data_IF_121745219939
#
_entry.id   IF_121745219939
#
_cell.length_a   1.000
_cell.length_b   1.000
_cell.length_c   1.000
_cell.angle_alpha   90.00
_cell.angle_beta   90.00
_cell.angle_gamma   90.00
#
_symmetry.space_group_name_H-M   'P 1'
#
loop_
_entity.id
_entity.type
_entity.pdbx_description
1 polymer ?
#
# COMPACT_ATOMS: atom_id res chain seq x y z
N UNK A 1 26.77 -44.01 39.63
CA UNK A 1 26.62 -43.61 38.34
C UNK A 1 28.41 -43.15 37.92
N UNK A 2 28.94 -43.07 36.79
CA UNK A 2 30.26 -41.89 36.72
C UNK A 2 29.95 -41.61 35.48
N UNK A 3 29.77 -40.25 35.77
CA UNK A 3 29.45 -39.20 34.69
C UNK A 3 30.82 -39.32 34.33
N UNK A 4 30.82 -39.45 32.72
CA UNK A 4 31.22 -39.56 31.72
C UNK A 4 30.92 -38.06 31.04
N UNK A 5 31.07 -36.86 31.52
CA UNK A 5 31.41 -36.03 30.68
C UNK A 5 32.46 -35.53 29.96
N UNK A 6 33.39 -35.68 29.10
CA UNK A 6 34.18 -35.33 28.71
C UNK A 6 34.57 -33.81 28.68
N UNK A 7 35.76 -33.65 29.68
CA UNK A 7 36.13 -32.26 29.85
C UNK A 7 36.94 -31.52 28.67
N UNK A 8 36.73 -30.48 28.45
CA UNK A 8 37.20 -29.64 27.33
C UNK A 8 38.51 -29.62 26.76
N UNK A 9 38.77 -29.53 25.71
CA UNK A 9 40.76 -29.86 25.68
C UNK A 9 41.37 -28.33 25.90
N UNK A 10 42.05 -28.76 27.10
CA UNK A 10 42.95 -27.62 27.59
C UNK A 10 44.25 -27.12 26.60
N UNK A 11 43.80 -26.04 25.78
CA UNK A 11 44.72 -24.98 24.95
C UNK A 11 45.60 -24.72 25.82
N UNK A 12 46.89 -25.24 25.93
CA UNK A 12 48.60 -24.53 26.46
C UNK A 12 48.60 -23.30 25.81
N UNK A 13 49.33 -22.68 26.16
CA UNK A 13 49.66 -21.20 24.86
C UNK A 13 51.15 -22.31 24.12
N UNK A 14 51.56 -23.09 24.42
CA UNK A 14 52.13 -24.21 23.72
C UNK A 14 51.67 -24.74 22.42
N UNK A 15 50.21 -24.81 22.83
CA UNK A 15 49.56 -25.58 21.21
C UNK A 15 49.86 -24.61 20.05
N UNK A 16 49.70 -23.74 20.12
CA UNK A 16 49.31 -22.73 18.97
C UNK A 16 51.08 -22.73 18.14
N UNK A 17 52.46 -23.18 18.81
CA UNK A 17 53.22 -22.78 18.53
C UNK A 17 53.58 -24.87 17.70
N UNK A 18 52.67 -25.35 18.07
CA UNK A 18 52.67 -26.58 17.48
C UNK A 18 52.05 -26.89 16.05
N UNK A 19 50.73 -26.53 16.28
CA UNK A 19 49.85 -26.27 15.04
C UNK A 19 50.75 -25.48 13.81
N UNK A 20 51.61 -24.38 13.90
CA UNK A 20 52.02 -23.88 12.69
C UNK A 20 53.19 -24.93 12.46
N UNK A 21 53.84 -25.60 13.69
CA UNK A 21 54.98 -26.90 13.08
C UNK A 21 54.31 -27.53 12.20
N UNK A 22 52.87 -28.29 12.74
CA UNK A 22 52.45 -29.13 12.14
C UNK A 22 52.16 -29.20 10.58
N UNK A 23 51.75 -27.87 10.18
CA UNK A 23 51.00 -27.79 9.27
C UNK A 23 52.12 -28.20 7.58
N UNK A 24 53.70 -28.07 8.11
CA UNK A 24 54.52 -28.17 7.20
C UNK A 24 55.59 -29.24 6.94
N UNK A 25 54.85 -30.44 7.86
CA UNK A 25 55.57 -31.93 7.58
C UNK A 25 54.64 -33.00 7.08
N UNK A 26 54.54 -33.35 6.24
CA UNK A 26 54.00 -34.96 5.50
C UNK A 26 54.43 -35.94 6.92
N UNK A 27 53.80 -36.20 7.96
CA UNK A 27 54.18 -37.43 8.91
C UNK A 27 53.42 -38.33 9.44
N UNK A 28 53.30 -39.34 8.98
CA UNK A 28 53.21 -40.86 9.57
C UNK A 28 52.40 -40.69 10.88
N UNK A 29 50.48 -40.82 10.59
CA UNK A 29 50.09 -40.69 12.06
C UNK A 29 50.46 -41.96 12.94
N UNK A 30 51.15 -43.28 12.46
CA UNK A 30 51.46 -43.94 13.30
C UNK A 30 53.01 -44.15 14.29
N UNK A 31 54.04 -42.30 14.10
CA UNK A 31 55.18 -42.42 14.93
C UNK A 31 54.80 -42.73 16.68
N UNK A 32 55.20 -43.79 17.33
CA UNK A 32 55.18 -44.29 18.20
C UNK A 32 55.08 -43.18 19.59
N UNK A 33 55.72 -42.43 19.62
CA UNK A 33 56.31 -40.97 19.87
C UNK A 33 55.11 -39.93 20.39
N UNK A 34 53.79 -40.20 19.57
CA UNK A 34 52.51 -39.41 19.04
C UNK A 34 51.76 -40.62 20.33
N UNK A 35 51.66 -41.37 19.80
CA UNK A 35 51.09 -42.51 20.54
C UNK A 35 51.45 -42.34 21.87
N UNK A 36 52.57 -42.19 22.95
CA UNK A 36 52.90 -42.01 23.46
C UNK A 36 52.72 -40.96 24.32
N UNK A 37 52.92 -39.61 23.64
CA UNK A 37 52.41 -38.32 23.99
C UNK A 37 51.04 -38.14 24.63
N UNK A 38 50.01 -38.73 23.56
CA UNK A 38 48.66 -38.76 24.09
C UNK A 38 48.56 -39.74 25.03
N UNK A 39 49.07 -41.14 24.93
CA UNK A 39 48.68 -41.70 26.54
C UNK A 39 48.95 -40.72 28.07
N UNK A 40 50.17 -40.62 27.35
CA UNK A 40 50.47 -39.94 29.06
C UNK A 40 49.71 -38.78 29.40
N UNK A 41 49.06 -37.87 28.20
CA UNK A 41 48.11 -36.70 28.40
C UNK A 41 46.77 -37.81 28.58
N UNK A 42 46.30 -38.93 28.32
CA UNK A 42 45.06 -39.48 28.49
C UNK A 42 45.39 -39.90 30.15
N UNK A 43 46.19 -40.15 30.52
CA UNK A 43 46.85 -40.69 31.50
C UNK A 43 46.91 -39.34 33.02
N UNK A 44 47.43 -38.40 32.83
CA UNK A 44 46.92 -36.96 33.74
C UNK A 44 45.50 -36.51 33.74
N UNK A 45 44.67 -37.27 34.52
CA UNK A 45 43.77 -36.69 35.04
C UNK A 45 43.86 -35.36 35.56
N UNK A 46 43.00 -34.21 34.82
CA UNK A 46 43.38 -32.48 35.47
C UNK A 46 42.96 -32.95 36.53
N UNK A 47 43.65 -31.99 37.05
CA UNK A 47 43.28 -31.78 39.38
C UNK A 47 41.96 -30.93 38.90
N UNK A 48 40.87 -31.33 40.00
CA UNK A 48 39.69 -30.58 40.08
C UNK A 48 39.54 -29.04 39.91
N UNK A 49 40.71 -28.31 40.96
CA UNK A 49 40.98 -27.27 40.86
C UNK A 49 41.03 -26.27 39.05
N UNK A 50 42.11 -27.10 38.72
CA UNK A 50 42.69 -27.00 37.39
C UNK A 50 41.30 -26.98 36.14
N UNK A 51 40.14 -28.03 36.54
CA UNK A 51 39.12 -28.08 35.63
C UNK A 51 37.94 -26.69 36.27
N UNK A 52 38.04 -26.41 37.50
CA UNK A 52 37.40 -25.51 37.74
C UNK A 52 37.58 -24.33 37.40
N UNK A 53 38.81 -23.35 37.73
CA UNK A 53 39.44 -22.07 37.19
C UNK A 53 39.16 -22.05 36.02
N UNK A 54 39.21 -23.42 34.69
CA UNK A 54 38.82 -22.76 33.43
C UNK A 54 37.49 -23.12 33.27
N UNK A 55 36.42 -23.30 34.62
CA UNK A 55 35.13 -23.19 33.83
C UNK A 55 34.62 -22.12 34.67
N UNK A 56 34.87 -21.23 35.74
CA UNK A 56 35.04 -19.90 36.22
C UNK A 56 35.38 -18.99 35.32
N UNK A 57 36.81 -19.22 34.83
CA UNK A 57 37.08 -18.20 34.19
C UNK A 57 36.50 -17.86 32.31
N UNK A 58 35.57 -19.22 32.12
CA UNK A 58 34.89 -19.05 31.07
C UNK A 58 33.49 -18.66 31.19
N UNK A 59 33.32 -18.95 32.45
CA UNK A 59 31.57 -17.86 33.02
C UNK A 59 32.10 -16.61 32.60
N UNK A 60 33.18 -15.98 33.30
CA UNK A 60 33.00 -14.64 33.15
C UNK A 60 33.58 -13.83 32.03
N UNK A 61 34.15 -14.25 31.31
CA UNK A 61 34.29 -14.61 29.96
C UNK A 61 33.62 -13.91 29.09
N UNK A 62 32.10 -14.89 29.09
CA UNK A 62 30.75 -14.67 28.37
C UNK A 62 29.80 -14.15 28.96
N UNK A 63 30.35 -13.27 29.75
CA UNK A 63 28.78 -12.31 30.67
C UNK A 63 28.81 -11.18 29.91
N UNK A 64 28.78 -10.73 28.58
CA UNK A 64 28.19 -10.06 28.05
C UNK A 64 27.07 -10.17 26.74
N UNK A 65 25.82 -9.90 27.26
CA UNK A 65 25.10 -10.02 26.37
C UNK A 65 24.74 -10.74 25.16
N UNK A 66 24.25 -11.90 24.91
CA UNK A 66 22.80 -12.54 23.80
C UNK A 66 21.96 -13.04 24.51
N UNK A 67 20.39 -12.88 24.71
CA UNK A 67 19.83 -14.28 24.89
C UNK A 67 19.54 -15.20 24.07
N UNK A 68 20.39 -15.69 23.61
CA UNK A 68 20.93 -16.44 21.89
C UNK A 68 21.85 -17.78 22.11
N UNK A 69 21.24 -18.98 22.99
CA UNK A 69 22.43 -19.74 23.13
C UNK A 69 22.38 -20.85 21.70
N UNK A 70 23.57 -20.09 21.64
CA UNK A 70 24.17 -20.84 19.71
C UNK A 70 25.16 -22.06 20.78
N UNK A 71 24.61 -23.45 20.45
CA UNK A 71 25.65 -24.60 20.56
C UNK A 71 27.13 -23.79 19.87
N UNK A 72 28.12 -23.80 20.34
CA UNK A 72 29.18 -23.66 19.61
C UNK A 72 29.85 -25.37 19.04
N UNK A 73 30.67 -24.15 17.74
CA UNK A 73 30.85 -25.68 17.09
C UNK A 73 32.01 -27.18 17.14
N UNK A 74 31.60 -28.08 16.64
CA UNK A 74 32.97 -28.90 17.06
C UNK A 74 33.28 -29.13 15.36
N UNK A 75 34.43 -28.91 15.25
CA UNK A 75 35.24 -29.16 14.08
C UNK A 75 34.72 -28.31 12.68
N UNK A 76 35.21 -27.35 11.72
CA UNK A 76 35.81 -27.12 10.05
C UNK A 76 35.93 -28.48 9.48
N UNK A 77 34.92 -29.81 9.41
CA UNK A 77 34.75 -30.66 8.51
C UNK A 77 33.90 -29.67 7.78
N UNK A 78 34.90 -29.38 6.39
CA UNK A 78 33.82 -29.31 5.58
C UNK A 78 32.55 -29.48 4.60
N UNK A 79 31.48 -28.54 5.44
CA UNK A 79 30.08 -28.90 5.04
C UNK A 79 29.76 -28.67 3.32
N UNK A 80 30.54 -29.32 3.09
CA UNK A 80 30.69 -29.83 1.72
C UNK A 80 29.67 -31.24 1.79
N UNK A 81 28.74 -32.00 1.58
CA UNK A 81 28.48 -32.95 1.43
C UNK A 81 27.61 -33.58 2.90
N UNK A 82 27.05 -32.84 3.46
CA UNK A 82 26.15 -33.97 3.63
C UNK A 82 24.75 -32.44 3.83
N UNK A 83 24.05 -32.70 2.39
CA UNK A 83 22.85 -32.87 2.33
C UNK A 83 21.79 -33.87 2.72
N UNK A 84 21.28 -33.61 4.17
CA UNK A 84 20.56 -34.65 4.74
C UNK A 84 19.57 -34.78 3.75
N UNK A 85 19.03 -35.57 2.70
CA UNK A 85 17.71 -36.29 2.86
C UNK A 85 16.59 -34.98 3.12
N UNK A 86 16.01 -34.35 1.85
CA UNK A 86 14.71 -34.37 1.61
C UNK A 86 13.96 -33.71 3.21
N UNK A 87 14.23 -32.63 3.83
CA UNK A 87 13.12 -31.61 3.74
C UNK A 87 12.79 -31.21 2.68
N UNK A 88 11.69 -32.11 1.78
CA UNK A 88 10.55 -31.44 0.84
C UNK A 88 10.19 -30.05 0.92
N UNK A 89 10.51 -29.08 0.29
CA UNK A 89 9.77 -27.87 0.58
C UNK A 89 8.56 -28.38 1.16
N UNK A 90 8.20 -28.11 1.83
CA UNK A 90 6.90 -28.85 2.37
C UNK A 90 6.12 -27.49 1.76
N UNK A 91 4.93 -28.49 0.84
CA UNK A 91 3.73 -27.66 0.36
C UNK A 91 3.11 -26.92 1.04
N UNK A 92 2.51 -25.87 0.27
CA UNK A 92 1.20 -24.60 1.13
C UNK A 92 0.50 -25.15 1.75
N UNK A 93 0.01 -26.68 1.73
CA UNK A 93 -1.16 -27.66 2.78
C UNK A 93 -0.18 -27.84 4.01
N UNK A 94 0.84 -27.99 3.91
CA UNK A 94 2.06 -28.39 4.96
C UNK A 94 2.22 -27.33 5.96
N UNK A 95 2.70 -25.66 5.16
CA UNK A 95 2.56 -24.66 5.75
C UNK A 95 1.59 -24.07 6.68
N UNK A 96 0.30 -24.52 6.02
CA UNK A 96 -0.77 -24.25 6.42
C UNK A 96 -1.14 -25.21 7.89
N UNK A 97 -0.80 -26.24 7.75
CA UNK A 97 -1.27 -27.32 8.89
C UNK A 97 -0.27 -27.21 9.75
N UNK A 98 1.06 -26.87 9.94
CA UNK A 98 1.86 -26.49 11.30
C UNK A 98 1.30 -25.18 11.62
N UNK A 99 1.28 -24.28 10.70
CA UNK A 99 0.69 -23.12 11.40
C UNK A 99 -0.78 -23.32 12.03
N UNK A 100 -1.52 -24.45 11.82
CA UNK A 100 -2.43 -24.25 12.74
C UNK A 100 -1.99 -24.72 13.92
N UNK A 101 -1.00 -25.74 14.01
CA UNK A 101 -0.57 -26.62 15.07
C UNK A 101 -0.04 -26.04 15.51
N UNK A 102 1.00 -25.17 15.22
CA UNK A 102 1.64 -24.27 16.22
C UNK A 102 0.76 -23.27 17.15
N UNK A 103 -0.46 -22.42 16.19
CA UNK A 103 -0.96 -21.57 16.74
C UNK A 103 -1.69 -22.22 17.95
N UNK A 104 -2.78 -23.20 17.76
CA UNK A 104 -3.63 -23.90 18.99
C UNK A 104 -2.76 -24.63 19.98
N UNK A 105 -1.57 -25.70 19.23
CA UNK A 105 -0.75 -25.95 20.19
C UNK A 105 0.43 -24.84 21.30
N UNK A 106 0.48 -23.75 21.05
CA UNK A 106 0.81 -22.32 21.60
C UNK A 106 1.37 -22.73 23.28
N UNK A 107 -0.14 -22.90 24.03
CA UNK A 107 -0.12 -22.68 25.35
C UNK A 107 1.22 -23.96 25.93
N UNK A 108 0.77 -25.32 24.98
CA UNK A 108 1.11 -26.55 25.17
C UNK A 108 2.61 -26.50 25.19
N UNK A 109 3.17 -26.05 23.98
CA UNK A 109 4.68 -25.71 23.56
C UNK A 109 5.54 -25.26 24.11
N UNK A 110 4.84 -23.33 25.02
CA UNK A 110 5.35 -22.49 25.72
C UNK A 110 5.86 -22.86 26.97
N UNK A 111 4.33 -23.85 27.53
CA UNK A 111 4.44 -24.75 29.02
C UNK A 111 5.53 -25.65 29.06
N UNK A 112 5.70 -26.66 28.32
CA UNK A 112 5.90 -27.98 28.32
C UNK A 112 7.47 -28.54 27.42
N UNK A 113 7.91 -26.99 26.29
CA UNK A 113 8.93 -27.29 25.07
C UNK A 113 9.81 -26.51 25.31
N UNK A 114 9.36 -25.20 25.35
CA UNK A 114 10.42 -24.50 26.06
C UNK A 114 11.36 -24.67 26.83
N UNK A 115 11.06 -25.42 28.11
CA UNK A 115 11.73 -24.83 29.15
C UNK A 115 12.81 -26.31 29.12
N UNK A 116 12.33 -27.25 28.50
CA UNK A 116 12.74 -28.25 27.72
C UNK A 116 13.70 -28.04 26.79
N UNK A 117 13.97 -26.88 26.49
CA UNK A 117 14.94 -26.70 24.83
C UNK A 117 15.66 -27.54 24.26
N UNK A 118 16.60 -27.40 25.64
CA UNK A 118 18.10 -28.24 25.69
C UNK A 118 18.24 -29.73 25.74
N UNK A 119 16.80 -30.49 25.08
CA UNK A 119 16.98 -31.60 24.98
C UNK A 119 16.70 -32.16 23.49
N UNK A 120 15.73 -31.14 23.15
CA UNK A 120 15.59 -31.62 21.74
C UNK A 120 16.61 -31.15 20.74
N UNK A 121 16.58 -32.08 19.53
CA UNK A 121 17.78 -32.17 18.30
C UNK A 121 17.18 -30.72 17.59
N UNK A 122 17.90 -30.00 17.07
CA UNK A 122 17.94 -28.89 15.89
C UNK A 122 17.43 -29.27 14.93
N UNK A 123 16.55 -29.77 14.88
CA UNK A 123 16.08 -30.70 13.26
C UNK A 123 14.73 -30.85 13.48
N UNK A 124 14.26 -31.37 15.05
CA UNK A 124 13.43 -32.31 15.29
C UNK A 124 11.51 -31.37 15.21
N UNK A 125 12.20 -30.00 14.82
CA UNK A 125 10.74 -28.95 14.65
C UNK A 125 10.86 -29.15 13.03
N UNK A 126 9.07 -28.49 13.07
CA UNK A 126 8.23 -28.80 11.85
C UNK A 126 8.75 -27.57 10.90
N UNK A 127 8.78 -27.04 10.06
CA UNK A 127 9.04 -25.77 9.20
C UNK A 127 10.58 -25.31 9.10
N UNK A 128 11.08 -26.74 9.11
CA UNK A 128 12.39 -26.22 9.22
C UNK A 128 13.42 -25.31 10.52
N UNK A 129 12.68 -25.01 11.30
CA UNK A 129 12.93 -24.04 13.02
C UNK A 129 13.76 -25.27 13.33
N UNK A 130 14.82 -24.53 14.21
CA UNK A 130 15.94 -25.29 15.29
C UNK A 130 15.64 -25.21 16.59
N UNK A 131 14.40 -24.62 16.89
CA UNK A 131 14.17 -24.43 18.20
C UNK A 131 12.49 -24.32 18.12
N UNK A 132 11.48 -24.75 19.28
CA UNK A 132 10.22 -24.24 19.72
C UNK A 132 9.97 -23.14 19.61
N UNK A 133 10.20 -21.96 19.96
CA UNK A 133 10.34 -20.48 20.30
C UNK A 133 10.21 -20.30 18.66
N UNK A 134 11.57 -20.54 18.39
CA UNK A 134 11.41 -20.33 16.35
C UNK A 134 9.69 -20.84 16.23
N UNK A 135 9.77 -22.09 15.66
CA UNK A 135 8.71 -22.66 15.75
C UNK A 135 7.33 -21.84 15.90
N UNK A 136 7.27 -21.45 17.28
CA UNK A 136 5.65 -20.39 17.64
C UNK A 136 5.57 -19.17 16.66
N UNK A 137 7.32 -18.31 16.70
CA UNK A 137 7.61 -17.41 16.04
C UNK A 137 6.81 -17.21 14.51
N UNK A 138 7.68 -18.48 13.68
CA UNK A 138 7.11 -18.22 12.41
C UNK A 138 5.81 -18.99 12.03
N UNK A 139 5.35 -19.50 13.05
CA UNK A 139 3.27 -19.68 12.96
C UNK A 139 3.10 -18.18 13.02
N UNK A 140 2.94 -17.71 14.25
CA UNK A 140 2.50 -16.34 14.33
C UNK A 140 2.64 -15.54 13.21
N UNK A 141 4.13 -15.30 12.57
CA UNK A 141 4.09 -14.17 11.66
C UNK A 141 3.65 -14.98 9.91
N UNK A 142 3.46 -16.26 9.91
CA UNK A 142 2.86 -17.16 9.37
C UNK A 142 1.41 -16.40 9.15
N UNK A 143 0.79 -16.56 10.55
CA UNK A 143 -0.53 -16.46 10.18
C UNK A 143 -0.95 -14.76 9.96
N UNK A 144 -0.26 -13.97 10.87
CA UNK A 144 -0.04 -12.29 10.69
C UNK A 144 -0.09 -12.12 9.43
N UNK A 145 0.99 -12.67 8.31
CA UNK A 145 0.95 -12.62 7.00
C UNK A 145 -0.24 -13.11 5.99
N UNK A 146 -0.77 -14.03 6.48
CA UNK A 146 -2.03 -14.74 6.19
C UNK A 146 -3.33 -13.97 5.79
N UNK A 147 -3.43 -13.21 7.63
CA UNK A 147 -4.18 -12.07 7.55
C UNK A 147 -3.96 -10.65 7.45
N UNK A 148 -3.10 -10.39 6.93
CA UNK A 148 -2.45 -9.20 6.06
C UNK A 148 -2.81 -8.86 4.76
N UNK A 149 -2.58 -10.58 4.18
CA UNK A 149 -2.70 -10.37 2.69
C UNK A 149 -4.19 -10.71 2.04
N UNK A 150 -4.94 -11.26 3.15
CA UNK A 150 -6.62 -11.36 3.04
C UNK A 150 -7.02 -9.79 3.51
N UNK A 151 -6.89 -9.47 4.13
CA UNK A 151 -7.42 -7.97 4.48
C UNK A 151 -6.92 -6.56 3.71
N UNK A 152 -5.92 -6.85 3.14
CA UNK A 152 -5.24 -6.37 1.79
C UNK A 152 -6.19 -6.55 0.40
N UNK A 153 -6.38 -7.91 0.01
CA UNK A 153 -7.36 -8.09 -0.64
C UNK A 153 -8.47 -7.80 -0.82
N UNK A 154 -8.81 -8.01 0.46
CA UNK A 154 -10.44 -7.55 0.76
C UNK A 154 -10.53 -5.74 0.55
N UNK A 155 -9.57 -4.82 1.09
CA UNK A 155 -9.91 -3.74 0.76
C UNK A 155 -9.77 -3.46 -0.28
N UNK A 156 -8.54 -4.08 -1.51
CA UNK A 156 -8.73 -3.78 -3.01
C UNK A 156 -10.18 -3.93 -3.82
N UNK A 157 -10.65 -4.71 -2.90
CA UNK A 157 -11.81 -5.07 -3.73
C UNK A 157 -12.88 -4.26 -3.30
N UNK A 158 -13.03 -3.90 -1.98
CA UNK A 158 -14.57 -3.49 -1.69
C UNK A 158 -13.96 -2.17 -1.11
N UNK A 159 -13.17 -1.72 -1.27
CA UNK A 159 -12.60 -0.07 -0.67
C UNK A 159 -13.20 0.11 0.26
N UNK A 160 -13.43 -1.42 1.68
CA UNK A 160 -14.47 -0.87 2.79
C UNK A 160 -13.26 -2.10 3.80
N UNK A 161 -13.08 -1.99 5.18
CA UNK A 161 -12.99 -2.85 5.82
C UNK A 161 -13.70 -3.50 6.04
N UNK A 162 -13.64 -5.06 6.74
CA UNK A 162 -14.24 -6.36 6.75
C UNK A 162 -14.99 -5.65 8.07
N UNK A 163 -16.13 -6.00 8.16
CA UNK A 163 -17.10 -5.47 9.16
C UNK A 163 -17.36 -6.68 9.94
N UNK A 164 -17.96 -6.93 11.50
CA UNK A 164 -18.20 -8.08 11.88
C UNK A 164 -18.88 -8.86 11.47
N UNK A 165 -19.66 -8.30 10.33
CA UNK A 165 -20.75 -9.57 9.73
C UNK A 165 -20.39 -10.20 8.66
N UNK A 166 -20.25 -11.55 8.57
CA UNK A 166 -19.22 -12.21 7.91
C UNK A 166 -20.46 -12.41 6.61
N UNK A 167 -21.56 -12.43 6.63
CA UNK A 167 -22.71 -12.58 5.13
C UNK A 167 -22.55 -11.29 4.67
N UNK A 168 -22.76 -10.21 5.07
CA UNK A 168 -22.60 -9.40 4.09
C UNK A 168 -21.41 -8.94 3.54
N UNK A 169 -20.28 -9.06 4.07
CA UNK A 169 -18.78 -9.30 3.71
C UNK A 169 -18.91 -10.15 2.45
N UNK A 170 -19.12 -11.27 2.46
CA UNK A 170 -19.10 -12.56 1.15
C UNK A 170 -20.34 -11.84 0.59
N UNK A 171 -20.97 -11.17 0.76
CA UNK A 171 -22.20 -10.58 -0.46
C UNK A 171 -21.65 -9.29 -1.33
N UNK A 172 -20.88 -8.65 -0.42
CA UNK A 172 -20.33 -7.90 -0.93
C UNK A 172 -19.08 -7.89 -1.73
N UNK A 173 -18.24 -8.63 -1.26
CA UNK A 173 -17.25 -9.71 -2.24
C UNK A 173 -17.62 -10.67 -3.57
N UNK A 174 -18.65 -11.12 -3.45
CA UNK A 174 -19.56 -11.36 -4.81
C UNK A 174 -19.91 -10.54 -5.46
N UNK A 175 -20.59 -9.63 -5.00
CA UNK A 175 -21.09 -8.28 -5.81
C UNK A 175 -19.81 -8.07 -6.88
N UNK A 176 -18.84 -7.46 -5.82
CA UNK A 176 -17.63 -6.64 -7.09
C UNK A 176 -17.25 -7.33 -7.76
N UNK A 177 -16.48 -9.02 -7.64
CA UNK A 177 -16.08 -10.12 -8.43
C UNK A 177 -17.01 -10.47 -9.50
N UNK A 178 -18.47 -10.31 -9.09
CA UNK A 178 -19.24 -10.43 -10.23
C UNK A 178 -19.54 -9.64 -11.25
N UNK A 179 -19.16 -8.32 -10.59
CA UNK A 179 -18.79 -6.90 -11.87
C UNK A 179 -17.73 -6.81 -12.35
N UNK A 180 -16.96 -7.55 -11.72
CA UNK A 180 -15.23 -7.46 -12.51
C UNK A 180 -15.11 -8.56 -13.27
N UNK A 181 -15.74 -9.65 -13.25
CA UNK A 181 -15.81 -10.81 -14.10
C UNK A 181 -16.63 -10.38 -15.56
N UNK A 182 -17.97 -9.60 -15.44
CA UNK A 182 -18.59 -9.22 -16.86
C UNK A 182 -18.04 -7.94 -17.19
N UNK A 183 -17.57 -6.99 -16.37
CA UNK A 183 -16.15 -6.01 -17.45
C UNK A 183 -15.12 -6.96 -18.16
N UNK A 184 -14.67 -7.99 -17.33
CA UNK A 184 -13.53 -8.71 -18.50
C UNK A 184 -14.34 -9.33 -19.82
N UNK A 185 -15.30 -10.37 -18.79
CA UNK A 185 -15.88 -10.98 -20.20
C UNK A 185 -16.55 -9.89 -21.66
N UNK A 186 -16.98 -8.73 -21.27
CA UNK A 186 -17.04 -7.51 -21.88
C UNK A 186 -15.63 -7.20 -23.12
N UNK A 187 -14.88 -7.15 -22.01
CA UNK A 187 -13.43 -6.45 -22.60
C UNK A 187 -13.23 -7.54 -23.55
N UNK A 188 -12.71 -9.07 -23.45
CA UNK A 188 -12.85 -10.01 -23.93
C UNK A 188 -13.45 -10.28 -25.13
N UNK A 189 -14.67 -10.21 -25.42
CA UNK A 189 -15.15 -9.75 -26.97
C UNK A 189 -14.69 -8.87 -27.47
N UNK A 190 -14.20 -7.51 -26.89
CA UNK A 190 -14.10 -5.97 -27.53
C UNK A 190 -12.15 -6.31 -28.10
N UNK A 191 -11.75 -7.05 -27.23
CA UNK A 191 -10.29 -7.14 -27.74
C UNK A 191 -10.28 -7.88 -29.27
N UNK A 192 -9.62 -6.48 -30.03
CA UNK A 192 -9.52 -7.00 -31.16
C UNK A 192 -7.90 -7.96 -31.61
N UNK A 193 -8.14 -9.15 -31.91
CA UNK A 193 -6.54 -9.60 -32.15
C UNK A 193 -6.45 -9.58 -33.73
N UNK A 194 -4.93 -8.65 -33.63
CA UNK A 194 -5.05 -8.93 -35.00
C UNK A 194 -4.48 -9.72 -35.76
N UNK A 195 -5.13 -10.24 -36.76
CA UNK A 195 -4.64 -11.85 -37.84
C UNK A 195 -3.20 -12.02 -38.11
N UNK A 196 -2.66 -11.17 -37.46
CA UNK A 196 -0.57 -11.25 -37.67
C UNK A 196 -0.30 -12.00 -36.32
N UNK A 197 -0.63 -12.16 -35.54
CA UNK A 197 -0.60 -12.75 -34.42
C UNK A 197 -0.17 -14.36 -34.57
N UNK A 198 -0.82 -14.71 -35.86
CA UNK A 198 -0.64 -16.31 -36.19
C UNK A 198 0.77 -15.91 -37.48
N UNK A 199 1.10 -15.21 -37.80
CA UNK A 199 2.09 -14.96 -38.88
C UNK A 199 3.56 -14.69 -38.19
N UNK A 200 4.03 -14.62 -36.79
CA UNK A 200 4.62 -14.42 -35.90
C UNK A 200 5.86 -13.32 -36.70
N UNK A 201 5.12 -12.18 -37.49
CA UNK A 201 6.32 -11.09 -37.85
C UNK A 201 6.76 -10.10 -37.00
N UNK A 202 6.19 -10.08 -35.86
CA UNK A 202 6.05 -8.71 -35.07
C UNK A 202 7.04 -9.40 -33.93
N UNK A 203 8.07 -10.60 -34.04
CA UNK A 203 9.07 -11.40 -33.04
C UNK A 203 9.44 -10.84 -34.18
N UNK A 204 9.76 -10.91 -35.27
CA UNK A 204 11.15 -10.79 -36.08
C UNK A 204 11.60 -9.61 -36.37
N UNK A 205 10.45 -8.50 -36.42
CA UNK A 205 10.64 -6.95 -36.18
C UNK A 205 11.35 -6.46 -35.39
N UNK A 206 11.09 -7.31 -33.76
CA UNK A 206 11.66 -7.12 -32.50
C UNK A 206 12.91 -7.84 -32.59
N UNK A 207 13.36 -9.03 -32.99
CA UNK A 207 14.90 -9.58 -33.35
C UNK A 207 15.72 -8.47 -33.91
N UNK A 208 15.18 -7.88 -35.19
CA UNK A 208 15.92 -7.18 -36.37
C UNK A 208 15.94 -5.87 -35.45
N UNK A 209 15.72 -5.21 -34.80
CA UNK A 209 16.10 -4.36 -33.81
C UNK A 209 15.36 -2.85 -34.33
N UNK A 210 13.88 -3.22 -35.33
CA UNK A 210 13.63 -2.18 -35.75
C UNK A 210 13.38 -1.18 -34.95
N UNK A 211 12.71 0.08 -35.34
CA UNK A 211 12.41 1.38 -34.68
C UNK A 211 11.07 1.05 -34.00
N UNK A 212 11.10 1.53 -32.63
CA UNK A 212 9.82 1.36 -31.52
C UNK A 212 8.81 2.14 -32.50
N UNK A 213 8.94 3.61 -33.00
CA UNK A 213 8.18 4.02 -33.72
C UNK A 213 7.34 3.31 -34.69
N UNK A 214 7.21 2.68 -35.03
CA UNK A 214 6.62 1.87 -35.96
C UNK A 214 6.11 0.79 -35.99
N UNK A 215 6.16 -0.02 -34.50
CA UNK A 215 5.57 -0.60 -33.54
C UNK A 215 4.49 -0.87 -33.11
N UNK A 216 3.17 -1.24 -34.53
CA UNK A 216 1.80 -1.33 -34.40
C UNK A 216 1.61 -2.63 -33.16
N UNK A 217 1.40 -2.52 -31.99
CA UNK A 217 0.62 -3.37 -30.82
C UNK A 217 0.19 -4.59 -31.79
N UNK A 218 0.12 -6.02 -31.39
CA UNK A 218 -0.99 -6.58 -32.52
C UNK A 218 -2.15 -6.89 -31.45
N UNK A 219 -2.59 -6.37 -30.19
CA UNK A 219 -3.43 -6.32 -28.97
C UNK A 219 -3.60 -4.75 -29.00
N UNK A 220 -4.36 -4.38 -30.28
CA UNK A 220 -5.58 -3.16 -29.39
C UNK A 220 -5.87 -3.21 -28.25
N UNK A 221 -5.59 -2.92 -26.98
CA UNK A 221 -6.71 -2.56 -26.08
C UNK A 221 -7.03 -1.36 -25.51
N UNK A 222 -8.55 -1.48 -25.76
CA UNK A 222 -9.27 -0.24 -25.41
C UNK A 222 -8.85 0.77 -24.25
N UNK A 223 -8.84 1.66 -23.84
CA UNK A 223 -8.32 2.21 -23.01
C UNK A 223 -9.24 2.35 -21.25
N UNK A 224 -10.61 1.63 -21.93
CA UNK A 224 -11.96 1.70 -20.94
C UNK A 224 -11.54 0.15 -20.49
N UNK A 225 -10.49 -0.82 -21.05
CA UNK A 225 -10.76 -1.89 -20.48
C UNK A 225 -9.17 -2.37 -19.59
N UNK A 226 -8.67 -1.05 -19.83
CA UNK A 226 -7.15 -1.47 -18.94
C UNK A 226 -7.03 -1.64 -17.23
N UNK A 227 -8.49 -0.57 -17.26
CA UNK A 227 -8.34 -1.02 -15.48
C UNK A 227 -8.99 -2.02 -15.13
N UNK A 228 -10.07 -2.90 -15.85
CA UNK A 228 -10.65 -3.78 -14.93
C UNK A 228 -9.52 -5.48 -15.30
N UNK A 229 -9.12 -5.16 -16.30
CA UNK A 229 -7.67 -5.57 -16.44
C UNK A 229 -6.39 -5.84 -15.42
N UNK A 230 -5.94 -4.13 -14.94
CA UNK A 230 -4.97 -4.17 -14.01
C UNK A 230 -5.85 -4.85 -12.71
N UNK A 231 -7.25 -4.63 -12.43
CA UNK A 231 -7.56 -5.30 -11.26
C UNK A 231 -7.77 -7.21 -11.08
N UNK A 232 -7.68 -7.59 -11.85
CA UNK A 232 -7.87 -8.86 -12.15
C UNK A 232 -6.24 -9.25 -11.88
N UNK A 233 -5.06 -8.69 -12.55
CA UNK A 233 -4.17 -9.15 -12.02
C UNK A 233 -3.51 -8.80 -11.18
N UNK A 234 -4.04 -7.85 -10.16
CA UNK A 234 -3.80 -7.66 -9.03
C UNK A 234 -4.16 -8.38 -7.84
N UNK A 235 -5.59 -9.06 -8.20
CA UNK A 235 -5.99 -10.05 -7.63
C UNK A 235 -5.66 -11.82 -7.60
N UNK A 236 -5.31 -11.88 -8.93
CA UNK A 236 -4.47 -13.23 -9.16
C UNK A 236 -2.92 -12.89 -8.31
N UNK A 237 -2.60 -11.84 -8.50
CA UNK A 237 -0.66 -11.46 -7.73
C UNK A 237 -1.45 -11.77 -6.29
N UNK A 238 -2.75 -11.20 -5.89
CA UNK A 238 -2.82 -11.90 -4.12
C UNK A 238 -3.49 -13.59 -4.24
N UNK A 239 -3.79 -13.69 -4.53
CA UNK A 239 -4.03 -15.33 -4.92
C UNK A 239 -2.68 -15.98 -4.87
N UNK A 240 -1.49 -15.59 -5.90
CA UNK A 240 0.03 -16.18 -5.86
C UNK A 240 0.55 -15.87 -4.69
N UNK A 241 0.49 -14.57 -4.06
CA UNK A 241 0.68 -14.32 -2.80
C UNK A 241 0.34 -15.23 -1.83
N UNK A 242 -0.83 -15.52 -1.58
CA UNK A 242 -1.31 -16.10 -0.49
C UNK A 242 -0.99 -17.90 -0.49
N UNK A 243 -0.72 -18.25 -1.99
CA UNK A 243 0.02 -19.25 -2.27
C UNK A 243 1.16 -19.72 -1.81
N UNK A 244 2.10 -18.68 -1.83
CA UNK A 244 3.59 -18.48 -1.39
C UNK A 244 3.88 -17.86 -0.17
N UNK A 245 2.84 -17.80 0.87
CA UNK A 245 2.86 -16.34 1.92
C UNK A 245 4.10 -16.98 2.86
N UNK A 246 4.58 -18.18 3.15
CA UNK A 246 5.76 -18.56 3.63
C UNK A 246 7.06 -18.28 3.40
N UNK A 247 7.14 -17.82 2.06
CA UNK A 247 8.28 -16.93 1.24
C UNK A 247 8.83 -16.04 2.12
N UNK A 248 10.00 -15.60 1.87
CA UNK A 248 10.56 -14.22 3.06
C UNK A 248 10.05 -13.17 1.40
N UNK A 249 9.95 -13.64 -0.09
CA UNK A 249 9.96 -12.20 -0.94
C UNK A 249 8.21 -12.15 -0.40
N UNK A 250 7.02 -12.80 -0.47
CA UNK A 250 6.11 -12.90 -0.49
C UNK A 250 5.91 -11.43 0.53
N UNK A 251 6.28 -12.29 1.24
CA UNK A 251 6.43 -11.39 3.09
C UNK A 251 6.76 -9.35 2.52
N UNK A 252 7.97 -9.72 2.13
CA UNK A 252 8.56 -8.45 1.78
C UNK A 252 7.66 -7.17 0.77
N UNK A 253 6.97 -8.25 -0.38
CA UNK A 253 5.82 -7.68 -1.65
C UNK A 253 4.51 -7.44 -0.67
N UNK A 254 4.47 -8.07 0.06
CA UNK A 254 3.17 -7.44 1.40
C UNK A 254 3.28 -6.21 1.77
N UNK A 255 4.39 -6.28 2.60
CA UNK A 255 4.75 -5.12 3.25
C UNK A 255 5.14 -4.22 2.63
N UNK A 256 5.53 -4.20 0.92
CA UNK A 256 5.97 -2.95 0.40
C UNK A 256 5.05 -2.35 -0.22
N UNK A 257 3.72 -3.31 -0.54
CA UNK A 257 2.47 -2.99 -0.98
C UNK A 257 1.32 -2.19 0.12
N UNK A 258 1.80 -2.18 1.03
CA UNK A 258 0.66 -2.13 2.23
C UNK A 258 1.59 -0.42 2.44
N UNK A 259 2.85 -0.56 2.69
CA UNK A 259 3.29 0.89 2.86
C UNK A 259 2.91 1.84 1.35
N UNK A 260 3.62 1.12 0.42
CA UNK A 260 3.08 1.94 -1.23
C UNK A 260 1.74 2.82 -1.08
N UNK A 261 0.87 1.47 -1.33
CA UNK A 261 -0.71 2.53 -1.02
C UNK A 261 -1.06 3.21 0.58
N UNK A 262 -0.32 3.12 1.66
CA UNK A 262 -0.42 3.94 2.82
C UNK A 262 0.11 5.45 2.64
N UNK A 263 1.82 5.16 1.59
CA UNK A 263 2.02 6.47 1.06
C UNK A 263 1.10 7.61 0.17
N UNK A 264 0.50 6.90 -0.89
CA UNK A 264 -0.58 7.03 -1.59
C UNK A 264 -1.52 7.77 -0.97
N UNK A 265 -2.18 6.76 0.10
CA UNK A 265 -3.43 7.43 0.68
C UNK A 265 -3.16 8.50 2.17
N UNK A 266 -1.57 8.92 2.30
CA UNK A 266 -1.56 9.97 2.90
C UNK A 266 -1.95 11.33 2.30
N UNK A 267 -2.43 12.32 2.76
CA UNK A 267 -3.38 13.27 2.61
C UNK A 267 -2.53 14.20 1.86
N UNK A 268 -1.38 14.30 2.18
CA UNK A 268 -0.23 15.35 1.86
C UNK A 268 0.29 14.55 0.37
N UNK A 269 0.80 13.51 0.35
CA UNK A 269 0.58 12.65 -1.08
C UNK A 269 -0.43 13.22 -1.91
N UNK A 270 -1.32 13.01 -1.57
CA UNK A 270 -2.82 13.21 -2.31
C UNK A 270 -3.11 14.87 -2.42
N UNK A 271 -2.55 15.84 -1.80
CA UNK A 271 -2.39 17.22 -2.26
C UNK A 271 -1.30 17.42 -2.98
N UNK A 272 -0.14 16.89 -3.28
CA UNK A 272 0.65 16.87 -4.21
C UNK A 272 0.32 16.58 -5.41
N UNK A 273 -0.47 15.10 -5.40
CA UNK A 273 -1.17 14.49 -6.72
C UNK A 273 -2.24 14.39 -7.20
N UNK A 274 -3.00 15.23 -6.42
CA UNK A 274 -4.27 15.68 -6.89
C UNK A 274 -3.89 16.88 -7.31
N UNK A 275 -4.40 17.44 -8.68
CA UNK A 275 -4.27 18.29 -9.57
C UNK A 275 -5.60 19.08 -8.76
N UNK A 276 -5.20 20.57 -8.05
CA UNK A 276 -6.17 21.10 -7.48
C UNK A 276 -7.15 21.68 -8.73
N UNK A 277 -8.25 22.09 -8.51
CA UNK A 277 -9.43 22.61 -9.17
C UNK A 277 -8.65 24.06 -9.37
N UNK A 278 -8.90 24.74 -10.73
CA UNK A 278 -8.13 25.83 -11.13
C UNK A 278 -9.12 26.67 -11.94
N UNK A 279 -9.66 27.33 -11.95
CA UNK A 279 -10.51 28.37 -12.98
C UNK A 279 -9.88 29.03 -13.67
N UNK A 280 -9.67 29.01 -15.00
CA UNK A 280 -8.90 30.07 -15.80
C UNK A 280 -9.77 30.97 -15.94
N UNK A 281 -10.58 31.22 -16.60
CA UNK A 281 -11.37 32.19 -17.70
C UNK A 281 -13.21 31.86 -16.85
N UNK A 282 -13.94 32.96 -17.15
CA UNK A 282 -14.88 33.27 -16.46
C UNK A 282 -15.64 34.21 -17.55
N UNK A 283 -16.81 33.69 -18.28
CA UNK A 283 -17.40 34.90 -19.25
C UNK A 283 -18.84 33.94 -18.85
N UNK A 284 -20.26 35.20 -18.92
CA UNK A 284 -19.56 37.06 -18.85
C UNK A 284 -18.66 37.30 -17.63
N UNK A 285 -18.62 38.20 -17.52
CA UNK A 285 -18.15 39.15 -16.77
C UNK A 285 -19.09 39.57 -16.33
N UNK A 286 -20.45 39.96 -16.72
CA UNK A 286 -21.20 40.48 -15.62
C UNK A 286 -22.88 40.05 -16.16
N UNK A 287 -23.66 39.95 -15.12
CA UNK A 287 -25.19 39.27 -15.18
C UNK A 287 -26.34 40.69 -14.63
N UNK A 288 -27.44 40.12 -15.24
CA UNK A 288 -28.39 40.65 -15.00
C UNK A 288 -29.29 40.54 -13.86
N UNK A 289 -30.20 41.14 -13.27
CA UNK A 289 -30.43 41.08 -12.38
C UNK A 289 -31.84 39.95 -12.52
N UNK A 290 -32.36 39.14 -11.85
CA UNK A 290 -33.05 38.16 -12.03
C UNK A 290 -33.35 37.08 -13.91
N UNK A 291 -32.21 37.57 -14.25
CA UNK A 291 -32.29 36.83 -15.90
C UNK A 291 -31.63 35.52 -15.53
N UNK A 292 -31.87 34.60 -16.18
CA UNK A 292 -31.36 33.02 -16.30
C UNK A 292 -29.74 33.34 -17.24
N UNK A 293 -28.92 33.16 -16.95
CA UNK A 293 -27.23 32.98 -17.22
C UNK A 293 -27.20 31.86 -17.70
N UNK A 294 -25.93 31.78 -18.88
CA UNK A 294 -25.15 30.90 -19.25
C UNK A 294 -23.67 31.15 -18.83
N UNK A 295 -23.16 30.90 -17.72
CA UNK A 295 -21.65 31.44 -17.84
C UNK A 295 -20.91 30.34 -18.26
N UNK A 296 -19.93 30.49 -19.25
CA UNK A 296 -19.15 29.65 -19.53
C UNK A 296 -17.49 30.02 -18.64
N UNK A 297 -17.30 28.49 -17.97
CA UNK A 297 -16.32 28.50 -16.47
C UNK A 297 -15.07 27.65 -17.58
N UNK A 298 -13.77 28.02 -18.04
CA UNK A 298 -12.80 27.45 -17.62
C UNK A 298 -12.23 27.43 -17.04
N UNK A 299 -11.44 26.21 -17.01
CA UNK A 299 -10.18 25.66 -16.10
C UNK A 299 -9.65 24.41 -16.22
N UNK A 300 -8.72 24.28 -15.10
CA UNK A 300 -8.10 22.66 -15.07
C UNK A 300 -8.81 22.06 -14.22
N UNK A 301 -8.86 20.81 -14.07
CA UNK A 301 -9.50 19.48 -13.29
C UNK A 301 -11.06 20.05 -12.85
N UNK A 302 -11.18 20.60 -13.74
CA UNK A 302 -13.27 20.70 -13.42
C UNK A 302 -13.77 19.37 -14.01
N UNK A 303 -14.76 19.20 -13.37
CA UNK A 303 -15.05 17.73 -13.77
C UNK A 303 -16.60 17.65 -13.76
N UNK A 304 -17.37 17.12 -14.82
CA UNK A 304 -18.96 17.23 -15.20
C UNK A 304 -19.49 16.46 -13.73
N UNK A 305 -20.50 17.55 -13.48
CA UNK A 305 -21.69 16.86 -12.26
C UNK A 305 -20.70 17.00 -10.75
N UNK A 306 -19.69 18.65 -10.80
CA UNK A 306 -19.14 18.91 -9.73
C UNK A 306 -20.40 20.23 -9.58
N UNK A 307 -20.10 21.11 -8.63
CA UNK A 307 -21.01 22.11 -8.51
C UNK A 307 -20.42 23.72 -8.24
N UNK A 308 -21.11 24.21 -8.47
CA UNK A 308 -20.30 25.68 -8.88
C UNK A 308 -21.05 26.67 -8.21
N UNK A 309 -21.09 27.31 -7.06
CA UNK A 309 -21.43 28.22 -6.20
C UNK A 309 -21.27 29.42 -6.10
N UNK A 310 -21.68 30.70 -5.65
CA UNK A 310 -21.25 32.00 -5.35
C UNK A 310 -20.84 32.61 -4.11
N UNK A 311 -20.35 33.17 -4.30
CA UNK A 311 -19.81 34.29 -2.54
C UNK A 311 -19.97 36.23 -2.88
N UNK A 312 -20.19 36.33 -2.22
CA UNK A 312 -20.20 38.15 -2.61
C UNK A 312 -18.59 38.54 -2.46
N UNK A 313 -18.42 39.56 -3.00
CA UNK A 313 -16.96 39.42 -2.78
C UNK A 313 -16.48 40.08 -1.48
N UNK A 314 -17.24 40.65 -0.55
CA UNK A 314 -16.98 41.52 0.64
C UNK A 314 -16.99 40.38 2.03
N UNK A 315 -17.06 38.94 1.43
CA UNK A 315 -16.38 37.72 2.41
C UNK A 315 -15.13 37.66 2.88
N UNK A 316 -15.68 37.32 3.91
CA UNK A 316 -13.67 37.18 4.54
C UNK A 316 -13.38 36.06 3.54
N UNK A 317 -11.93 35.65 3.63
CA UNK A 317 -10.96 34.69 3.60
C UNK A 317 -11.56 33.51 3.51
N UNK A 318 -11.94 33.66 5.05
CA UNK A 318 -12.52 32.08 5.56
C UNK A 318 -13.09 31.57 5.40
N UNK A 319 -14.02 32.08 3.78
CA UNK A 319 -14.96 31.61 3.73
C UNK A 319 -14.83 31.05 2.17
N UNK A 320 -13.38 31.12 2.06
CA UNK A 320 -12.96 30.85 0.55
C UNK A 320 -12.59 29.05 0.52
N UNK A 321 -12.38 28.44 1.68
CA UNK A 321 -11.37 27.08 1.65
C UNK A 321 -12.59 26.38 3.09
N UNK A 322 -14.09 26.84 2.88
CA UNK A 322 -14.96 26.31 3.86
C UNK A 322 -15.76 24.78 3.73
N UNK A 323 -15.81 23.96 4.35
CA UNK A 323 -17.00 22.57 4.09
C UNK A 323 -18.21 23.61 4.61
N UNK A 324 -19.16 22.85 4.21
CA UNK A 324 -20.88 22.81 4.39
C UNK A 324 -21.42 23.58 6.25
N UNK A 325 -19.79 23.43 7.22
CA UNK A 325 -19.66 23.62 8.56
C UNK A 325 -19.75 25.18 8.70
N UNK A 326 -20.63 25.79 9.02
CA UNK A 326 -20.56 27.53 9.22
C UNK A 326 -19.61 27.90 9.98
N UNK A 327 -18.29 28.92 10.19
CA UNK A 327 -17.58 29.84 10.64
C UNK A 327 -18.78 31.02 11.22
N UNK A 328 -18.52 31.12 12.51
CA UNK A 328 -19.15 32.40 12.85
C UNK A 328 -18.46 33.86 12.28
N UNK A 329 -19.16 34.34 10.97
CA UNK A 329 -18.20 35.32 9.89
C UNK A 329 -17.98 35.06 8.47
N UNK A 330 -18.42 33.13 8.26
CA UNK A 330 -18.45 33.17 6.60
C UNK A 330 -19.91 33.20 6.26
N UNK A 331 -19.67 33.97 5.07
CA UNK A 331 -20.87 33.77 3.77
C UNK A 331 -21.32 32.61 3.25
N UNK A 332 -22.97 32.19 3.62
CA UNK A 332 -23.20 31.23 2.99
C UNK A 332 -22.69 31.38 1.57
N UNK A 333 -22.54 30.08 0.71
CA UNK A 333 -22.70 30.22 -0.51
C UNK A 333 -23.82 30.07 -1.18
N UNK A 334 -24.48 31.10 -1.99
CA UNK A 334 -25.38 31.07 -2.68
C UNK A 334 -25.58 30.59 -4.27
N UNK A 335 -26.63 30.68 -5.17
CA UNK A 335 -26.65 30.54 -6.71
C UNK A 335 -26.24 28.92 -6.64
N UNK A 336 -26.47 28.22 -5.84
CA UNK A 336 -25.68 26.98 -6.49
C UNK A 336 -25.85 26.43 -8.00
N UNK A 337 -25.01 25.47 -8.61
CA UNK A 337 -26.01 25.18 -9.67
C UNK A 337 -24.32 24.08 -10.79
N UNK A 338 -25.44 23.10 -10.85
CA UNK A 338 -24.23 21.84 -11.16
C UNK A 338 -23.62 22.24 -12.64
N UNK A 339 -22.05 22.33 -12.72
CA UNK A 339 -21.13 22.04 -13.90
C UNK A 339 -21.16 20.79 -15.19
N UNK A 340 -21.85 21.52 -16.18
CA UNK A 340 -21.56 20.53 -16.64
C UNK A 340 -21.00 20.89 -18.28
N UNK A 341 -20.45 20.04 -18.73
CA UNK A 341 -19.32 20.65 -20.55
C UNK A 341 -19.01 22.12 -19.97
N UNK A 342 -18.58 22.33 -19.54
CA UNK A 342 -17.76 24.02 -19.43
C UNK A 342 -19.16 25.05 -19.01
N UNK A 343 -20.50 24.80 -18.94
CA UNK A 343 -20.78 25.59 -18.41
C UNK A 343 -21.82 25.93 -16.94
N UNK A 344 -21.98 26.72 -16.56
CA UNK A 344 -23.00 26.90 -15.35
C UNK A 344 -24.44 27.56 -16.01
N UNK A 345 -25.18 27.05 -15.37
CA UNK A 345 -26.82 27.83 -15.53
C UNK A 345 -27.03 28.09 -14.12
N UNK A 346 -27.16 29.38 -13.80
CA UNK A 346 -27.40 30.55 -12.62
C UNK A 346 -28.67 31.21 -13.26
N UNK A 347 -28.98 31.72 -12.20
CA UNK A 347 -30.12 33.06 -11.86
C UNK A 347 -29.97 33.70 -10.57
N UNK A 348 -29.57 35.25 -10.90
CA UNK A 348 -28.62 36.37 -10.08
C UNK A 348 -30.21 36.99 -9.43
N UNK A 349 -30.31 36.80 -8.00
CA UNK A 349 -31.59 37.76 -7.43
C UNK A 349 -31.39 38.77 -6.38
N UNK A 350 -30.18 38.96 -6.48
CA UNK A 350 -29.42 40.30 -5.49
C UNK A 350 -28.38 40.94 -6.25
N UNK A 351 -27.94 42.21 -6.29
CA UNK A 351 -27.18 43.01 -6.70
C UNK A 351 -25.95 43.07 -6.03
N UNK A 352 -24.97 42.22 -6.84
CA UNK A 352 -23.60 42.26 -5.60
C UNK A 352 -22.61 41.54 -7.11
N UNK A 353 -21.51 41.74 -6.33
CA UNK A 353 -20.30 41.49 -7.33
C UNK A 353 -20.15 40.02 -6.75
N UNK A 354 -20.39 38.66 -7.42
CA UNK A 354 -19.80 37.21 -7.14
C UNK A 354 -18.61 37.04 -7.33
N UNK A 355 -18.37 35.60 -6.50
CA UNK A 355 -16.78 35.20 -6.84
C UNK A 355 -17.20 33.99 -7.03
N UNK A 356 -16.62 32.66 -7.72
CA UNK A 356 -17.19 31.54 -8.20
C UNK A 356 -16.36 30.47 -6.83
N UNK A 357 -17.32 29.96 -6.52
CA UNK A 357 -16.32 28.79 -5.45
C UNK A 357 -16.67 27.44 -6.50
N UNK A 358 -15.67 25.94 -6.48
CA UNK A 358 -16.19 24.74 -7.52
C UNK A 358 -15.87 24.03 -5.90
N UNK A 359 -17.21 22.86 -6.13
CA UNK A 359 -16.55 21.95 -5.39
C UNK A 359 -16.74 20.68 -6.34
N UNK A 360 -16.06 19.60 -5.88
CA UNK A 360 -15.73 18.92 -7.03
C UNK A 360 -17.52 17.37 -6.56
N UNK A 361 -17.47 16.71 -7.66
CA UNK A 361 -18.94 15.66 -7.31
C UNK A 361 -18.56 14.87 -6.29
N UNK A 362 -19.98 14.91 -5.88
CA UNK A 362 -20.07 14.31 -4.55
C UNK A 362 -19.21 12.72 -4.72
N UNK A 363 -18.47 12.48 -3.37
CA UNK A 363 -17.56 11.27 -3.49
C UNK A 363 -17.23 11.19 -1.93
N UNK A 364 -17.90 9.47 -2.33
CA UNK A 364 -18.02 9.06 -0.10
C UNK A 364 -16.71 9.10 0.33
N UNK A 365 -15.67 9.10 -0.33
CA UNK A 365 -14.07 9.23 0.40
C UNK A 365 -13.24 10.46 0.96
N UNK A 366 -14.01 11.75 0.10
CA UNK A 366 -13.61 12.84 0.32
C UNK A 366 -14.11 13.99 0.75
N UNK A 367 -13.66 14.49 1.98
CA UNK A 367 -14.28 15.81 2.16
C UNK A 367 -14.83 16.76 1.30
N UNK A 368 -16.32 17.11 1.39
CA UNK A 368 -16.70 17.78 0.59
C UNK A 368 -16.60 19.37 0.81
N UNK A 369 -15.38 20.03 0.29
CA UNK A 369 -14.96 21.12 0.01
C UNK A 369 -15.04 22.25 -0.75
N UNK A 370 -15.74 23.45 -0.68
CA UNK A 370 -16.11 24.77 -1.58
C UNK A 370 -14.58 25.29 -1.85
N UNK A 371 -13.59 25.79 -3.01
CA UNK A 371 -12.48 26.22 -3.21
C UNK A 371 -13.31 27.40 -3.96
N UNK A 372 -12.74 28.49 -3.38
CA UNK A 372 -13.03 30.02 -3.93
C UNK A 372 -11.92 30.75 -5.13
N UNK A 373 -12.29 31.60 -5.89
CA UNK A 373 -11.40 31.95 -7.07
C UNK A 373 -11.59 33.28 -6.72
N UNK A 374 -11.03 34.01 -6.40
CA UNK A 374 -11.32 35.42 -5.67
C UNK A 374 -10.84 36.35 -7.36
N UNK A 375 -10.07 35.78 -7.91
CA UNK A 375 -9.31 36.44 -9.26
C UNK A 375 -10.39 36.95 -10.20
N UNK A 376 -11.80 35.91 -10.34
CA UNK A 376 -12.65 35.55 -11.32
C UNK A 376 -14.15 36.44 -10.47
N UNK A 377 -14.91 37.21 -11.11
CA UNK A 377 -15.51 37.84 -10.66
C UNK A 377 -16.73 38.48 -11.33
N UNK A 378 -18.43 38.03 -10.95
CA UNK A 378 -19.45 38.15 -11.72
C UNK A 378 -19.66 39.39 -11.39
N UNK A 379 -20.22 40.73 -12.04
CA UNK A 379 -20.98 41.94 -11.37
C UNK A 379 -22.34 41.64 -12.12
N UNK A 380 -23.38 41.74 -10.49
CA UNK A 380 -24.57 41.38 -11.05
C UNK A 380 -25.54 43.05 -10.84
N UNK A 381 -25.93 43.33 -12.35
CA UNK A 381 -26.41 44.99 -12.28
C UNK A 381 -27.61 45.07 -12.46
N UNK A 382 -28.50 45.92 -12.18
CA UNK A 382 -29.64 46.28 -12.53
C UNK A 382 -30.11 46.71 -13.97
N UNK A 383 -31.14 47.09 -14.75
CA UNK A 383 -31.14 47.32 -16.21
C UNK A 383 -31.12 49.00 -16.25
N UNK A 384 -31.85 49.75 -15.18
CA UNK A 384 -31.28 50.90 -14.29
C UNK A 384 -29.72 51.60 -14.80
N UNK A 385 -29.29 50.61 -14.16
CA UNK A 385 -27.49 51.27 -14.03
C UNK A 385 -26.95 51.02 -15.05
N UNK A 386 -27.48 50.40 -16.13
CA UNK A 386 -26.41 50.37 -17.40
C UNK A 386 -26.35 51.48 -18.30
N UNK A 387 -25.88 52.58 -18.66
CA UNK A 387 -25.88 53.56 -19.71
C UNK A 387 -26.34 52.92 -20.76
N UNK A 388 -27.28 53.65 -21.32
CA UNK A 388 -27.64 53.54 -22.81
C UNK A 388 -29.00 52.52 -22.58
N UNK A 389 -28.62 51.24 -21.96
CA UNK A 389 -30.08 50.49 -21.78
C UNK A 389 -31.14 51.50 -21.07
N UNK A 390 -31.23 52.43 -20.13
CA UNK A 390 -32.13 52.66 -19.49
C UNK A 390 -32.53 53.63 -20.41
N UNK A 391 -33.83 53.37 -20.51
CA UNK A 391 -35.10 54.43 -21.30
C UNK A 391 -36.02 54.52 -19.94
N UNK A 392 -36.10 55.99 -19.61
CA UNK A 392 -37.44 56.58 -18.46
C UNK A 392 -38.55 56.56 -18.71
N UNK A 393 -39.51 55.63 -17.97
CA UNK A 393 -40.46 55.47 -18.72
C UNK A 393 -41.38 56.85 -18.57
N UNK A 394 -42.11 57.50 -19.92
CA UNK A 394 -42.93 58.50 -19.84
C UNK A 394 -43.95 58.10 -19.26
N UNK A 395 -44.13 58.88 -17.65
CA UNK A 395 -45.50 58.39 -17.51
C UNK A 395 -45.98 59.89 -17.86
N UNK A 396 -46.83 59.73 -18.68
CA UNK A 396 -48.33 60.49 -19.27
C UNK A 396 -48.87 60.40 -18.24
N UNK A 397 -49.02 61.28 -17.21
CA UNK A 397 -50.25 61.90 -16.44
C UNK A 397 -51.53 62.27 -17.46
N UNK A 398 -52.27 62.04 -18.12
CA UNK A 398 -53.58 62.22 -18.22
C UNK A 398 -54.44 63.03 -17.21
N UNK A 399 -54.06 64.52 -17.04
CA UNK A 399 -55.28 65.19 -16.32
C UNK A 399 -56.50 65.16 -17.13
N UNK A 400 -57.33 64.22 -17.02
CA UNK A 400 -58.79 64.26 -17.59
C UNK A 400 -59.39 65.79 -16.97
N UNK A 401 -59.26 66.56 -17.93
CA UNK A 401 -60.38 67.69 -17.51
C UNK A 401 -61.05 67.56 -17.94
N UNK A 402 -62.70 66.98 -17.10
CA UNK A 402 -63.55 67.84 -17.57
C UNK A 402 -64.43 68.60 -18.45
N UNK A 403 -63.72 68.88 -19.62
CA UNK A 403 -64.31 69.70 -20.56
C UNK A 403 -63.71 69.56 -22.37
N UNK A 404 -64.73 69.40 -22.77
CA UNK A 404 -64.48 68.20 -24.13
C UNK A 404 -64.02 69.39 -24.64
N UNK A 405 -62.44 68.97 -25.26
CA UNK A 405 -61.88 69.31 -26.68
C UNK A 405 -60.50 68.71 -26.59
N UNK A 406 -60.23 67.79 -27.48
CA UNK A 406 -59.04 66.65 -27.75
C UNK A 406 -58.61 68.10 -28.82
N UNK A 407 -57.68 68.43 -28.30
CA UNK A 407 -56.19 68.91 -29.45
C UNK A 407 -54.84 68.53 -28.56
N UNK A 408 -54.44 67.61 -29.53
CA UNK A 408 -53.03 67.00 -29.71
C UNK A 408 -51.71 67.82 -29.14
#
# INVERSE_FOLDING_TARGET
>A
MVFRVAAPRFESDHDHDQDVKQSNRLFDLMSHEIIEQRLENLKRKPKWTQWLDAYVNKLDRDGHDDDEWTPRGGTNVTAKGRETHGAKRSGFFSHVLWTIVGLVSMPFIVLFCVPFQRFYSPYMWPLGCHSPTSFLKQAVLNACTIVVIVAVAYWTLCDELPTRHMETNVALVRQHASILYLKLVHCAHSLRVSDDIASLKWLQTIVEGGSMASFEWPVTVPRECLGPILDALVLVAFVGLLLNFYSKWSRYAIFTFVLVQYTLSSPYVQTVWTSRPAITSLEPAYAMLDEPLVVTVEGDHLQPGGTVAWIPFWCAPSTYASSDTFFVGDCDKQFGAPFAAGVVHVTFTLVDTFIPCYKHPPNPLHPQVFECFDAFQIRVKTRQNIPGLYVKPITITVELSADDTVVV
#
